data_IF_303186451214
#
_entry.id   IF_303186451214
#
_cell.length_a   1.000
_cell.length_b   1.000
_cell.length_c   1.000
_cell.angle_alpha   90.00
_cell.angle_beta   90.00
_cell.angle_gamma   90.00
#
_symmetry.space_group_name_H-M   'P 1'
#
loop_
_entity.id
_entity.type
_entity.pdbx_description
1 polymer ?
#
# COMPACT_ATOMS: atom_id res chain seq x y z
N UNK A 1 -19.53 -3.72 -7.50
CA UNK A 1 -18.62 -2.28 -7.30
C UNK A 1 -17.13 -3.09 -7.81
N UNK A 2 -16.77 -1.97 -8.92
CA UNK A 2 -15.23 -2.30 -9.30
C UNK A 2 -14.24 -2.65 -8.11
N UNK A 3 -12.90 -3.10 -9.05
CA UNK A 3 -11.74 -3.31 -8.48
C UNK A 3 -11.36 -2.10 -7.49
N UNK A 4 -11.00 -1.04 -8.37
CA UNK A 4 -10.34 0.04 -8.26
C UNK A 4 -11.29 0.83 -6.98
N UNK A 5 -12.63 0.71 -7.11
CA UNK A 5 -13.29 1.53 -5.83
C UNK A 5 -13.67 0.63 -4.77
N UNK A 6 -13.09 -0.61 -4.72
CA UNK A 6 -12.67 -1.39 -3.15
C UNK A 6 -11.69 -1.60 -3.09
N UNK A 7 -10.58 -1.14 -3.97
CA UNK A 7 -9.58 -0.30 -3.33
C UNK A 7 -9.29 0.73 -2.50
N UNK A 8 -9.87 1.99 -3.15
CA UNK A 8 -10.34 3.34 -2.47
C UNK A 8 -10.58 3.35 -1.59
N UNK A 9 -11.95 2.16 -1.34
CA UNK A 9 -12.58 2.16 0.07
C UNK A 9 -11.73 1.94 0.99
N UNK A 10 -10.19 1.06 1.10
CA UNK A 10 -9.61 1.11 1.66
C UNK A 10 -8.78 1.72 2.22
N UNK A 11 -7.84 2.52 0.67
CA UNK A 11 -6.74 4.11 1.10
C UNK A 11 -7.25 4.94 1.24
N UNK A 12 -8.75 5.63 1.91
CA UNK A 12 -9.58 6.70 2.54
C UNK A 12 -9.02 6.59 3.01
N UNK A 13 -8.75 5.85 4.14
CA UNK A 13 -8.27 5.89 5.88
C UNK A 13 -6.66 6.21 6.00
N UNK A 14 -6.09 6.63 5.17
CA UNK A 14 -4.37 6.87 5.12
C UNK A 14 -4.46 7.96 5.01
N UNK A 15 -5.23 8.69 4.00
CA UNK A 15 -5.10 9.87 3.60
C UNK A 15 -5.25 11.34 4.99
N UNK A 16 -5.70 11.19 5.71
CA UNK A 16 -6.18 11.64 6.98
C UNK A 16 -4.83 11.84 7.98
N UNK A 17 -4.20 10.74 7.71
CA UNK A 17 -3.34 9.92 9.29
C UNK A 17 -2.09 10.08 8.72
N UNK A 18 -1.34 9.72 7.68
CA UNK A 18 0.28 9.47 7.73
C UNK A 18 0.50 8.18 7.38
N UNK A 19 1.04 7.77 7.08
CA UNK A 19 1.29 6.12 6.70
C UNK A 19 1.56 5.27 8.19
N UNK A 20 2.17 5.76 9.18
CA UNK A 20 2.74 4.75 9.98
C UNK A 20 1.07 4.40 10.77
N UNK A 21 0.25 5.67 11.24
CA UNK A 21 -0.89 5.64 11.92
C UNK A 21 -1.87 5.34 11.05
N UNK A 22 -2.29 5.45 9.81
CA UNK A 22 -2.97 4.42 8.72
C UNK A 22 -2.99 3.29 8.52
N UNK A 23 -1.64 3.12 8.90
CA UNK A 23 -1.38 1.32 9.19
C UNK A 23 -2.17 0.74 10.39
N UNK A 24 -1.81 1.33 11.48
CA UNK A 24 -2.00 1.42 12.98
C UNK A 24 -3.83 1.40 13.18
N UNK A 25 -4.17 2.18 12.21
CA UNK A 25 -5.96 2.37 11.72
C UNK A 25 -6.52 1.42 11.18
N UNK A 26 -5.86 0.69 9.95
CA UNK A 26 -6.37 -0.76 9.48
C UNK A 26 -5.66 -1.56 10.20
N UNK A 27 -5.28 -2.14 10.62
CA UNK A 27 -5.01 -3.14 12.03
C UNK A 27 -6.66 -2.93 13.10
N UNK A 28 -6.58 -1.99 13.30
CA UNK A 28 -7.77 -2.00 14.65
C UNK A 28 -8.93 -1.77 13.63
N UNK A 29 -9.54 -1.30 12.57
CA UNK A 29 -10.36 -2.00 11.82
C UNK A 29 -10.80 -3.02 11.20
N UNK A 30 -9.79 -3.66 10.90
CA UNK A 30 -9.58 -5.01 10.37
C UNK A 30 -9.94 -5.95 11.65
N UNK A 31 -9.33 -5.96 12.85
CA UNK A 31 -10.11 -6.64 14.04
C UNK A 31 -10.93 -6.37 14.51
N UNK A 32 -11.79 -4.85 14.46
CA UNK A 32 -12.74 -4.95 14.83
C UNK A 32 -14.08 -5.00 14.15
N UNK A 33 -13.90 -4.91 12.75
CA UNK A 33 -15.09 -5.17 12.31
C UNK A 33 -15.15 -6.19 11.03
N UNK A 34 -15.62 -7.20 10.93
CA UNK A 34 -15.79 -8.13 9.94
C UNK A 34 -15.88 -7.63 8.45
N UNK A 35 -17.19 -6.50 8.11
CA UNK A 35 -17.17 -6.23 7.05
C UNK A 35 -15.71 -5.57 6.54
N UNK A 36 -15.31 -4.77 7.12
CA UNK A 36 -13.47 -4.42 7.11
C UNK A 36 -12.93 -5.15 6.91
N UNK A 37 -12.39 -6.60 7.73
CA UNK A 37 -12.00 -7.62 6.91
C UNK A 37 -12.42 -8.14 6.12
N UNK A 38 -13.35 -8.32 5.58
CA UNK A 38 -13.89 -8.69 4.22
C UNK A 38 -13.30 -8.15 2.94
N UNK A 39 -13.41 -7.06 3.23
CA UNK A 39 -12.84 -5.49 2.07
C UNK A 39 -11.24 -5.99 1.68
N UNK A 40 -10.74 -5.87 3.07
CA UNK A 40 -9.42 -6.00 3.15
C UNK A 40 -8.86 -7.02 2.32
N UNK A 41 -9.52 -8.57 2.50
CA UNK A 41 -9.18 -9.39 1.76
C UNK A 41 -9.18 -9.72 0.17
N UNK A 42 -10.17 -8.69 -0.06
CA UNK A 42 -10.85 -8.86 -1.44
C UNK A 42 -9.56 -7.60 -1.84
N UNK A 43 -9.47 -6.31 -1.59
CA UNK A 43 -8.07 -5.80 -1.26
C UNK A 43 -6.75 -6.62 -1.59
N UNK A 44 -6.37 -7.00 -1.07
CA UNK A 44 -5.04 -8.22 -1.10
C UNK A 44 -5.27 -8.76 -2.18
N UNK A 45 -6.43 -9.55 -2.44
CA UNK A 45 -7.01 -9.87 -3.77
C UNK A 45 -6.13 -9.39 -5.01
N UNK A 46 -7.02 -8.08 -5.10
CA UNK A 46 -6.71 -7.67 -6.34
C UNK A 46 -5.21 -6.91 -6.26
N UNK A 47 -4.88 -6.15 -5.20
CA UNK A 47 -3.20 -6.17 -5.41
C UNK A 47 -2.14 -6.99 -6.04
N UNK A 48 -2.48 -8.24 -5.14
CA UNK A 48 -1.46 -9.74 -5.78
C UNK A 48 -1.40 -9.99 -7.12
N UNK A 49 -2.88 -10.04 -7.39
CA UNK A 49 -3.27 -10.52 -8.45
C UNK A 49 -2.80 -9.20 -9.80
N UNK A 50 -2.62 -8.04 -9.21
CA UNK A 50 -2.23 -7.12 -10.28
C UNK A 50 -3.59 -6.94 -11.02
N UNK A 51 -4.21 -6.79 -10.69
CA UNK A 51 -5.84 -6.65 -11.41
C UNK A 51 -6.62 -4.91 -11.53
N UNK A 52 -5.50 -4.36 -10.91
CA UNK A 52 -6.49 -2.57 -11.90
C UNK A 52 -5.46 -2.64 -13.05
N UNK A 53 -6.68 -1.75 -13.81
CA UNK A 53 -6.51 -1.29 -15.08
C UNK A 53 -4.97 -0.22 -14.91
N UNK A 54 -3.95 0.16 -15.97
CA UNK A 54 -3.12 1.01 -16.34
C UNK A 54 -3.67 2.70 -15.23
N UNK A 55 -2.39 2.53 -14.83
CA UNK A 55 -2.45 3.95 -14.40
C UNK A 55 -3.49 3.75 -12.95
N UNK A 56 -4.20 3.04 -12.82
CA UNK A 56 -5.11 2.87 -11.30
C UNK A 56 -3.98 2.62 -10.14
N UNK A 57 -3.36 1.70 -10.14
CA UNK A 57 -2.24 1.85 -8.97
C UNK A 57 -1.79 3.02 -8.38
N UNK A 58 -1.11 3.82 -9.94
CA UNK A 58 -0.42 5.03 -8.98
C UNK A 58 -1.59 6.43 -8.60
N UNK A 59 -2.89 6.30 -9.10
CA UNK A 59 -4.03 7.42 -8.95
C UNK A 59 -4.32 6.75 -7.86
N UNK A 60 -4.15 5.55 -6.83
CA UNK A 60 -4.58 5.27 -5.46
C UNK A 60 -3.46 5.52 -4.96
N UNK A 61 -2.16 5.09 -5.10
CA UNK A 61 -1.12 5.54 -3.92
C UNK A 61 -0.90 7.05 -4.47
N UNK A 62 -0.65 7.88 -5.32
CA UNK A 62 -0.81 9.48 -5.26
C UNK A 62 -1.97 10.56 -4.46
N UNK A 63 -3.19 9.84 -4.82
CA UNK A 63 -4.24 10.93 -4.63
C UNK A 63 -4.78 10.27 -2.90
N UNK A 64 -5.16 8.96 -3.17
CA UNK A 64 -5.70 8.34 -1.52
C UNK A 64 -4.39 8.44 -0.65
N UNK A 65 -3.07 7.99 -0.82
CA UNK A 65 -2.17 7.45 0.19
C UNK A 65 -1.28 9.00 0.18
N UNK A 66 -1.52 9.71 -0.70
CA UNK A 66 -1.09 11.19 -0.92
C UNK A 66 1.11 10.84 -0.99
N UNK A 67 1.03 9.84 -1.38
CA UNK A 67 2.86 9.33 -1.58
C UNK A 67 2.90 9.48 -2.98
N UNK A 68 3.72 10.70 -3.12
CA UNK A 68 4.68 11.10 -4.54
C UNK A 68 5.12 9.92 -5.20
N UNK A 69 5.06 9.28 -6.43
CA UNK A 69 5.85 8.16 -6.84
C UNK A 69 6.31 9.10 -8.17
N UNK A 70 7.25 8.61 -8.91
CA UNK A 70 8.12 9.51 -9.77
C UNK A 70 8.68 8.95 -11.05
N UNK A 71 8.58 7.19 -10.80
CA UNK A 71 9.60 6.45 -12.30
C UNK A 71 8.42 5.35 -11.91
N UNK A 72 8.42 4.43 -13.60
CA UNK A 72 7.67 3.29 -13.66
C UNK A 72 6.35 3.13 -12.97
N UNK A 73 5.18 4.30 -12.89
CA UNK A 73 4.47 4.77 -11.63
C UNK A 73 3.54 3.50 -11.21
N UNK A 74 3.18 2.29 -12.23
CA UNK A 74 2.34 1.65 -12.01
C UNK A 74 3.03 0.12 -10.88
N UNK A 75 4.17 -0.04 -11.19
CA UNK A 75 5.43 -0.87 -10.58
C UNK A 75 5.79 -0.23 -9.59
N UNK A 76 6.39 1.25 -9.81
CA UNK A 76 6.07 1.54 -7.75
C UNK A 76 5.00 1.71 -7.15
N UNK A 77 4.32 1.68 -7.81
CA UNK A 77 2.73 1.98 -7.10
C UNK A 77 2.33 0.58 -6.13
N UNK A 78 2.58 -0.16 -7.12
CA UNK A 78 2.38 -1.79 -6.69
C UNK A 78 3.38 -2.02 -5.71
N UNK A 79 4.80 -1.93 -5.84
CA UNK A 79 6.03 -1.99 -4.79
C UNK A 79 5.41 -1.21 -3.16
N UNK A 80 5.01 -0.10 -3.49
CA UNK A 80 4.02 0.39 -2.10
C UNK A 80 2.93 -0.62 -1.19
N UNK A 81 2.19 -0.74 -2.77
CA UNK A 81 1.05 -1.45 -1.78
C UNK A 81 1.21 -2.53 -1.44
N UNK A 82 2.02 -3.26 -1.77
CA UNK A 82 2.18 -4.73 -1.50
C UNK A 82 3.08 -4.51 -0.38
N UNK A 83 4.44 -3.40 -0.03
CA UNK A 83 4.40 -2.97 1.53
C UNK A 83 3.35 -2.61 2.19
N UNK A 84 2.95 -1.98 1.98
CA UNK A 84 1.46 -1.61 2.73
C UNK A 84 0.60 -2.81 3.43
N UNK A 85 0.71 -4.23 2.77
CA UNK A 85 -0.13 -4.92 3.15
C UNK A 85 0.50 -5.59 3.89
N UNK A 86 1.57 -5.88 3.49
CA UNK A 86 2.98 -6.67 4.65
C UNK A 86 2.84 -5.66 5.80
N UNK A 87 2.86 -4.59 6.16
CA UNK A 87 3.02 -3.87 7.23
C UNK A 87 1.02 -3.82 8.40
N UNK A 88 0.78 -4.14 7.27
CA UNK A 88 -0.72 -4.40 8.28
C UNK A 88 -0.51 -5.84 7.95
N UNK A 89 -0.34 -7.07 7.36
CA UNK A 89 -0.46 -8.15 7.84
C UNK A 89 0.78 -8.90 9.05
N UNK A 90 1.72 -8.44 8.97
CA UNK A 90 3.09 -8.40 10.30
C UNK A 90 2.19 -8.31 11.65
N UNK A 91 2.47 -9.25 12.47
CA UNK A 91 2.09 -9.99 13.39
C UNK A 91 2.98 -8.97 14.68
N UNK A 92 4.07 -8.58 13.60
CA UNK A 92 5.01 -7.73 15.32
C UNK A 92 4.79 -6.15 14.94
N UNK A 93 4.75 -5.55 16.10
CA UNK A 93 4.79 -4.61 16.16
C UNK A 93 5.56 -3.34 14.89
N UNK A 94 6.76 -3.94 14.07
CA UNK A 94 7.26 -3.30 13.38
C UNK A 94 6.97 -2.69 12.44
N UNK A 95 7.91 -1.87 11.23
CA UNK A 95 7.44 -0.64 10.23
C UNK A 95 8.32 -1.18 9.32
N UNK A 96 8.42 -1.34 8.37
CA UNK A 96 9.08 -1.32 7.36
C UNK A 96 8.73 -0.32 5.85
N UNK A 97 8.46 0.89 6.53
CA UNK A 97 8.44 2.28 5.92
C UNK A 97 9.05 2.11 4.24
N UNK A 98 7.68 2.44 3.17
CA UNK A 98 8.41 2.71 2.21
C UNK A 98 9.58 3.89 1.85
N UNK A 99 10.67 3.25 1.30
CA UNK A 99 12.54 3.79 1.33
C UNK A 99 11.84 4.08 -0.10
N UNK A 100 12.08 5.42 -0.96
CA UNK A 100 12.34 5.72 -1.92
C UNK A 100 13.61 4.81 -2.59
N UNK A 101 13.71 4.14 -3.93
CA UNK A 101 14.68 4.00 -4.70
C UNK A 101 15.71 4.85 -4.29
N UNK A 102 15.38 6.28 -4.87
CA UNK A 102 16.76 7.22 -4.56
C UNK A 102 17.52 7.75 -3.07
N UNK A 103 16.06 7.06 -2.18
CA UNK A 103 17.12 7.48 -0.90
C UNK A 103 17.65 6.33 0.05
N UNK A 104 17.22 4.69 -0.75
CA UNK A 104 17.68 3.57 -0.78
C UNK A 104 19.15 3.69 -0.91
N UNK A 105 19.92 3.85 0.29
CA UNK A 105 21.79 3.88 -0.06
C UNK A 105 22.01 2.18 0.06
N UNK A 106 21.40 1.35 0.72
CA UNK A 106 21.90 0.13 0.94
C UNK A 106 21.89 -0.88 -0.78
N UNK A 107 21.28 -0.32 -2.09
CA UNK A 107 21.19 -1.34 -3.38
C UNK A 107 22.32 -0.40 -4.24
N UNK A 108 23.46 1.04 -3.55
CA UNK A 108 24.20 0.81 -4.10
C UNK A 108 25.55 0.03 -3.72
N UNK A 109 25.46 -0.57 -2.84
CA UNK A 109 26.44 -0.99 -2.82
C UNK A 109 26.34 -2.95 -3.04
N UNK A 110 25.36 -3.17 -4.04
CA UNK A 110 25.23 -4.47 -4.47
C UNK A 110 26.02 -4.43 -6.05
N UNK A 111 26.42 -2.84 -6.64
CA UNK A 111 26.48 -2.79 -7.73
C UNK A 111 28.49 -3.04 -8.21
N UNK A 112 28.90 -2.82 -6.87
CA UNK A 112 30.36 -3.03 -6.89
C UNK A 112 31.29 -4.49 -6.33
N UNK A 113 30.25 -5.84 -6.74
CA UNK A 113 30.46 -6.99 -5.95
C UNK A 113 30.07 -7.70 -6.99
#
# INVERSE_FOLDING_TARGET
MNNYQNAVSILIRFDALGYIEGIQSIKKSIKNNPIIAERWADFVSIIQNRELEPDQPLTLVNDMANQVIYENPDEEAYVWLDRMIQNVEREDNGLDPYIKPEDDHTSEFKRYR
#
